data_IF_326070626428
#
_entry.id   IF_326070626428
#
_cell.length_a   1.000
_cell.length_b   1.000
_cell.length_c   1.000
_cell.angle_alpha   90.00
_cell.angle_beta   90.00
_cell.angle_gamma   90.00
#
_symmetry.space_group_name_H-M   'P 1'
#
loop_
_entity.id
_entity.type
_entity.pdbx_description
1 polymer ?
#
# COMPACT_ATOMS: atom_id res chain seq x y z
N UNK A 1 -50.83 65.96 -15.93
CA UNK A 1 -50.34 64.88 -14.62
C UNK A 1 -50.77 63.60 -15.25
N UNK A 2 -49.52 62.79 -15.05
CA UNK A 2 -49.95 61.51 -15.53
C UNK A 2 -48.50 61.21 -16.40
N UNK A 3 -47.35 60.94 -15.76
CA UNK A 3 -46.21 60.20 -16.51
C UNK A 3 -46.48 58.87 -16.15
N UNK A 4 -46.47 58.15 -17.27
CA UNK A 4 -46.03 56.67 -17.07
C UNK A 4 -44.40 56.31 -16.43
N UNK A 5 -44.07 55.19 -15.38
CA UNK A 5 -43.00 54.60 -15.00
C UNK A 5 -43.31 52.81 -15.02
N UNK A 6 -42.51 52.92 -16.51
CA UNK A 6 -42.56 51.22 -16.47
C UNK A 6 -41.27 50.80 -15.13
N UNK A 7 -41.38 49.82 -14.25
CA UNK A 7 -40.38 49.18 -13.25
C UNK A 7 -39.74 48.24 -13.71
N UNK A 8 -38.25 48.34 -14.30
CA UNK A 8 -37.24 47.31 -14.97
C UNK A 8 -37.12 46.09 -13.30
N UNK A 9 -37.39 45.10 -13.95
CA UNK A 9 -36.96 44.17 -12.89
C UNK A 9 -35.53 43.19 -13.37
N UNK A 10 -34.78 43.60 -12.10
CA UNK A 10 -33.42 43.21 -12.65
C UNK A 10 -33.68 41.68 -11.83
N UNK A 11 -33.43 39.86 -12.94
CA UNK A 11 -32.97 39.31 -12.41
C UNK A 11 -31.54 38.97 -12.08
N UNK A 12 -31.45 38.94 -10.56
CA UNK A 12 -30.22 38.63 -10.48
C UNK A 12 -30.04 36.69 -10.09
N UNK A 13 -29.48 36.41 -11.45
CA UNK A 13 -29.15 34.99 -11.89
C UNK A 13 -28.03 34.74 -10.28
N UNK A 14 -28.45 33.98 -9.26
CA UNK A 14 -27.79 33.19 -8.36
C UNK A 14 -26.56 32.00 -8.88
N UNK A 15 -25.45 32.62 -9.59
CA UNK A 15 -24.80 31.02 -9.80
C UNK A 15 -24.55 30.40 -8.38
N UNK A 16 -25.09 29.08 -8.64
CA UNK A 16 -24.99 28.14 -7.48
C UNK A 16 -23.60 27.29 -7.85
N UNK A 17 -22.67 28.09 -7.01
CA UNK A 17 -21.55 27.06 -7.35
C UNK A 17 -21.57 25.77 -6.72
N UNK A 18 -21.98 24.36 -7.23
CA UNK A 18 -22.02 23.19 -6.14
C UNK A 18 -20.41 22.94 -5.84
N UNK A 19 -20.89 22.61 -4.38
CA UNK A 19 -19.22 21.63 -4.00
C UNK A 19 -18.81 21.21 -4.78
N UNK A 20 -17.80 20.35 -4.24
CA UNK A 20 -16.84 19.34 -4.63
C UNK A 20 -17.97 18.39 -5.02
N UNK A 21 -18.46 17.05 -6.19
CA UNK A 21 -19.22 16.42 -6.38
C UNK A 21 -18.01 15.37 -5.57
N UNK A 22 -19.41 15.02 -4.35
CA UNK A 22 -19.26 13.48 -4.10
C UNK A 22 -18.25 12.62 -4.25
N UNK A 23 -16.92 11.73 -3.67
CA UNK A 23 -16.43 10.66 -4.32
C UNK A 23 -17.08 9.31 -4.33
N UNK A 24 -16.89 8.30 -5.40
CA UNK A 24 -18.05 7.43 -5.78
C UNK A 24 -16.81 6.48 -4.91
N UNK A 25 -17.69 5.46 -4.46
CA UNK A 25 -17.19 3.81 -4.55
C UNK A 25 -16.29 3.39 -4.98
N UNK A 26 -16.13 3.96 -6.18
CA UNK A 26 -14.85 3.41 -7.28
C UNK A 26 -13.60 4.46 -7.07
N UNK A 27 -13.84 5.40 -7.18
CA UNK A 27 -12.71 6.59 -6.56
C UNK A 27 -11.98 5.84 -5.54
N UNK A 28 -12.76 5.57 -3.92
CA UNK A 28 -12.42 4.94 -2.78
C UNK A 28 -11.44 3.94 -3.12
N UNK A 29 -12.64 3.00 -3.51
CA UNK A 29 -11.75 1.47 -3.94
C UNK A 29 -10.45 1.68 -4.90
N UNK A 30 -10.56 2.40 -5.95
CA UNK A 30 -9.25 2.35 -6.57
C UNK A 30 -7.67 3.23 -5.55
N UNK A 31 -8.73 4.30 -4.69
CA UNK A 31 -7.70 5.03 -3.77
C UNK A 31 -6.88 4.07 -2.67
N UNK A 32 -7.83 3.32 -2.16
CA UNK A 32 -7.50 2.26 -1.10
C UNK A 32 -6.50 1.43 -1.41
N UNK A 33 -6.86 0.43 -2.87
CA UNK A 33 -6.04 -0.24 -3.84
C UNK A 33 -4.52 0.47 -3.89
N UNK A 34 -4.52 1.07 -4.37
CA UNK A 34 -3.04 1.70 -4.83
C UNK A 34 -2.07 1.85 -3.02
N UNK A 35 -2.74 2.97 -2.57
CA UNK A 35 -2.42 2.58 -0.90
C UNK A 35 -2.11 1.67 -0.25
N UNK A 36 -3.26 0.48 -0.24
CA UNK A 36 -2.77 -0.95 -0.20
C UNK A 36 -1.34 -1.68 -0.99
N UNK A 37 -1.36 -1.08 -2.07
CA UNK A 37 -0.14 -1.30 -2.88
C UNK A 37 1.20 -0.72 -2.55
N UNK A 38 1.54 0.00 -1.68
CA UNK A 38 2.36 1.41 -0.98
C UNK A 38 2.82 -0.15 0.13
N UNK A 39 2.10 -0.57 0.70
CA UNK A 39 2.80 -1.33 2.12
C UNK A 39 3.39 -3.00 1.06
N UNK A 40 3.02 -3.34 0.38
CA UNK A 40 3.94 -4.35 -0.64
C UNK A 40 5.28 -3.83 -0.98
N UNK A 41 4.92 -2.87 -1.66
CA UNK A 41 6.42 -1.83 -2.27
C UNK A 41 7.04 -1.59 -1.75
N UNK A 42 6.99 -1.35 -0.14
CA UNK A 42 8.43 -1.24 1.16
C UNK A 42 9.03 -2.24 1.54
N UNK A 43 8.14 -3.48 1.19
CA UNK A 43 8.95 -4.62 1.27
C UNK A 43 9.37 -5.36 0.17
N UNK A 44 9.11 -5.17 -0.83
CA UNK A 44 9.80 -5.49 -2.03
C UNK A 44 10.73 -4.93 -2.66
N UNK A 45 10.64 -3.26 -2.60
CA UNK A 45 11.96 -2.51 -2.74
C UNK A 45 12.98 -2.85 -1.82
N UNK A 46 12.92 -3.24 0.03
CA UNK A 46 14.11 -3.99 0.74
C UNK A 46 14.51 -5.43 0.26
N UNK A 47 13.57 -6.12 -0.36
CA UNK A 47 13.87 -7.12 -0.56
C UNK A 47 14.68 -7.40 -2.09
N UNK A 48 14.57 -6.63 -2.81
CA UNK A 48 14.98 -6.18 -4.12
C UNK A 48 16.99 -6.10 -3.92
N UNK A 49 16.50 -4.79 -3.12
CA UNK A 49 18.01 -4.71 -2.55
C UNK A 49 19.01 -5.28 -1.86
N UNK A 50 18.59 -6.12 -0.84
CA UNK A 50 19.35 -7.36 0.30
C UNK A 50 19.39 -8.21 -1.17
N UNK A 51 18.85 -8.83 -1.86
CA UNK A 51 19.13 -9.92 -2.95
C UNK A 51 20.38 -8.90 -4.15
N UNK A 52 20.16 -7.49 -4.32
CA UNK A 52 21.43 -7.24 -5.10
C UNK A 52 22.55 -7.14 -4.21
N UNK A 53 22.06 -7.09 -2.79
CA UNK A 53 23.55 -6.92 -1.94
C UNK A 53 24.03 -8.65 -1.68
N UNK A 54 23.18 -9.28 -1.61
CA UNK A 54 23.42 -10.50 -1.81
C UNK A 54 24.16 -11.70 -2.74
N UNK A 55 24.02 -10.52 -4.02
CA UNK A 55 24.47 -11.30 -5.33
C UNK A 55 23.78 -12.12 -5.78
N UNK A 56 22.64 -12.24 -5.51
CA UNK A 56 21.72 -13.09 -6.29
C UNK A 56 20.71 -12.30 -7.46
N UNK A 57 21.40 -12.85 -8.67
CA UNK A 57 20.50 -12.33 -9.61
C UNK A 57 20.78 -10.65 -9.81
N UNK A 58 21.51 -9.72 -9.73
CA UNK A 58 21.69 -8.26 -9.24
C UNK A 58 21.16 -7.76 -10.40
N UNK A 59 21.37 -7.48 -11.81
CA UNK A 59 21.13 -6.99 -12.64
C UNK A 59 19.47 -7.13 -12.67
N UNK A 60 18.72 -8.37 -12.56
CA UNK A 60 17.46 -8.64 -12.36
C UNK A 60 16.89 -7.98 -11.12
N UNK A 61 17.41 -7.47 -10.08
CA UNK A 61 16.52 -6.91 -8.89
C UNK A 61 17.19 -5.82 -8.84
N UNK A 62 18.45 -5.29 -9.64
CA UNK A 62 18.46 -3.42 -9.73
C UNK A 62 17.33 -2.82 -10.87
N UNK A 63 16.66 -3.69 -12.01
CA UNK A 63 15.71 -3.24 -12.53
C UNK A 63 14.68 -3.14 -11.83
N UNK A 64 13.79 -4.77 -11.14
CA UNK A 64 12.65 -4.72 -10.55
C UNK A 64 13.30 -3.61 -9.70
N UNK A 65 14.16 -3.12 -8.48
CA UNK A 65 13.63 -2.28 -7.48
C UNK A 65 13.72 -0.72 -8.19
N UNK A 66 14.18 -0.51 -9.68
CA UNK A 66 14.10 0.78 -10.10
C UNK A 66 12.32 0.81 -10.42
N UNK A 67 11.55 0.08 -10.95
CA UNK A 67 10.49 -0.37 -11.37
C UNK A 67 9.22 -0.03 -10.00
N UNK A 68 9.99 -1.01 -8.66
CA UNK A 68 9.33 -0.68 -7.64
C UNK A 68 9.41 0.84 -6.94
N UNK A 69 10.35 1.43 -6.87
CA UNK A 69 11.09 2.90 -6.80
C UNK A 69 9.78 3.86 -7.10
N UNK A 70 9.99 3.47 -8.59
CA UNK A 70 8.88 4.45 -9.95
C UNK A 70 7.15 4.53 -9.41
N UNK A 71 7.20 3.35 -9.42
CA UNK A 71 5.86 2.84 -9.23
C UNK A 71 5.26 3.22 -7.49
N UNK A 72 6.16 2.76 -6.81
CA UNK A 72 6.10 3.61 -5.33
C UNK A 72 5.76 5.16 -5.24
N UNK A 73 6.56 6.07 -5.64
CA UNK A 73 6.58 7.43 -6.06
C UNK A 73 5.06 7.67 -6.66
N UNK A 74 5.04 7.61 -7.88
CA UNK A 74 4.24 7.79 -8.97
C UNK A 74 2.81 7.39 -8.03
N UNK A 75 2.58 6.29 -7.53
CA UNK A 75 1.49 6.20 -6.92
C UNK A 75 1.13 7.03 -5.78
N UNK A 76 2.03 7.53 -4.99
CA UNK A 76 2.10 8.24 -4.29
C UNK A 76 1.70 9.88 -4.23
N UNK A 77 2.65 10.21 -4.99
CA UNK A 77 2.67 11.52 -6.12
C UNK A 77 0.76 11.80 -6.42
N UNK A 78 0.19 10.59 -6.63
CA UNK A 78 -1.17 10.60 -7.55
C UNK A 78 -2.27 10.25 -6.08
N UNK A 79 -2.06 9.96 -4.53
CA UNK A 79 -2.64 9.72 -3.72
C UNK A 79 -2.69 10.96 -3.12
N UNK A 80 -2.08 11.71 -3.55
CA UNK A 80 -1.94 13.05 -2.75
C UNK A 80 -2.37 14.31 -3.61
N UNK A 81 -2.15 14.13 -4.94
CA UNK A 81 -2.38 15.18 -5.70
C UNK A 81 -3.94 15.09 -6.53
N UNK A 82 -4.27 13.92 -6.79
CA UNK A 82 -5.23 13.16 -7.63
C UNK A 82 -4.70 13.01 -9.01
N UNK A 83 -5.42 12.13 -9.46
CA UNK A 83 -5.24 11.30 -11.46
C UNK A 83 -6.44 11.07 -11.86
N UNK A 84 -7.21 12.09 -12.97
CA UNK A 84 -8.43 12.00 -13.27
C UNK A 84 -7.82 10.28 -14.60
N UNK A 85 -6.69 10.67 -15.16
CA UNK A 85 -6.41 9.28 -15.75
C UNK A 85 -6.33 8.40 -15.49
N UNK A 86 -6.12 7.99 -13.61
CA UNK A 86 -6.00 6.52 -13.05
C UNK A 86 -7.15 6.56 -12.40
N UNK A 87 -8.03 6.95 -12.62
CA UNK A 87 -9.38 7.53 -11.68
C UNK A 87 -9.21 7.05 -10.45
N UNK A 88 -8.15 8.02 -9.61
CA UNK A 88 -7.94 8.52 -8.63
C UNK A 88 -7.96 10.06 -7.78
N UNK A 89 -9.16 10.28 -6.99
CA UNK A 89 -8.93 11.20 -6.96
C UNK A 89 -7.52 11.85 -5.62
N UNK A 90 -8.13 13.17 -5.41
CA UNK A 90 -7.13 13.60 -4.53
C UNK A 90 -7.14 13.50 -3.64
N UNK A 91 -6.07 13.69 -2.17
CA UNK A 91 -6.52 12.76 -0.97
C UNK A 91 -7.87 13.72 -0.59
N UNK A 92 -9.22 12.87 0.14
CA UNK A 92 -10.14 13.60 0.55
C UNK A 92 -10.66 14.29 1.73
N UNK A 93 -9.52 13.97 2.57
CA UNK A 93 -9.36 14.59 3.56
C UNK A 93 -8.14 15.33 3.99
N UNK A 94 -8.17 16.58 5.33
CA UNK A 94 -6.79 16.84 5.63
C UNK A 94 -6.80 15.83 6.79
N UNK A 95 -6.82 14.79 6.89
CA UNK A 95 -6.53 13.41 7.74
C UNK A 95 -6.05 12.41 6.73
N UNK A 96 -6.81 12.00 5.53
CA UNK A 96 -5.94 11.22 4.88
C UNK A 96 -4.47 11.50 4.18
N UNK A 97 -4.71 13.31 3.73
CA UNK A 97 -4.06 14.24 3.66
C UNK A 97 -2.27 14.14 4.45
N UNK A 98 -2.34 14.24 5.43
CA UNK A 98 -1.43 14.59 6.66
C UNK A 98 -0.77 13.11 7.01
N UNK A 99 -1.87 11.89 6.22
CA UNK A 99 -0.96 10.51 6.74
C UNK A 99 -0.06 10.16 5.32
N UNK A 100 -0.44 10.85 3.95
CA UNK A 100 0.33 10.55 3.16
C UNK A 100 1.47 11.53 2.88
N UNK A 101 1.60 12.82 3.52
CA UNK A 101 2.74 13.48 3.90
C UNK A 101 3.15 13.07 4.32
N UNK A 102 2.96 12.27 5.59
CA UNK A 102 4.07 11.78 6.76
C UNK A 102 5.03 10.58 5.95
N UNK A 103 3.83 9.56 5.06
CA UNK A 103 4.02 8.52 4.37
C UNK A 103 5.54 9.18 3.12
N UNK A 104 5.22 10.37 2.81
CA UNK A 104 6.53 10.88 1.52
C UNK A 104 7.44 11.47 2.43
N UNK A 105 7.73 11.78 3.60
CA UNK A 105 8.76 12.11 4.49
C UNK A 105 9.23 11.59 4.51
N UNK A 106 9.23 10.14 5.03
CA UNK A 106 9.75 8.88 4.88
C UNK A 106 10.09 8.20 3.81
N UNK A 107 9.43 8.79 3.03
CA UNK A 107 9.94 8.11 1.50
C UNK A 107 10.81 8.73 1.31
N UNK A 108 10.99 9.76 1.27
CA UNK A 108 12.04 10.59 0.21
C UNK A 108 13.73 10.51 0.76
N UNK A 109 13.72 10.01 1.76
CA UNK A 109 15.27 9.63 2.38
C UNK A 109 15.39 8.39 2.19
N UNK A 110 14.17 7.21 2.48
CA UNK A 110 14.42 5.91 1.73
C UNK A 110 14.67 5.82 0.34
N UNK A 111 13.95 6.55 -0.64
CA UNK A 111 14.24 6.63 -1.97
C UNK A 111 15.74 6.54 -2.43
N UNK A 112 16.19 7.80 -1.75
CA UNK A 112 17.32 8.64 -2.02
C UNK A 112 18.59 7.44 -1.88
N UNK A 113 18.45 6.97 -0.30
CA UNK A 113 19.67 5.77 0.11
C UNK A 113 19.12 4.51 -0.98
N UNK A 114 18.37 4.20 -1.25
CA UNK A 114 18.10 3.02 -2.58
C UNK A 114 18.56 3.24 -3.75
N UNK A 115 18.56 5.00 -4.41
CA UNK A 115 19.03 5.06 -5.40
C UNK A 115 20.81 5.29 -5.39
N UNK A 116 21.33 6.04 -4.39
CA UNK A 116 22.98 6.48 -3.91
C UNK A 116 23.19 5.02 -3.97
N UNK A 117 23.04 4.05 -3.64
CA UNK A 117 23.29 2.23 -3.45
C UNK A 117 23.14 1.71 -4.52
N UNK A 118 22.50 1.37 -5.18
CA UNK A 118 21.61 0.09 -6.71
C UNK A 118 22.29 0.20 -7.29
N UNK A 119 23.53 0.69 -7.86
CA UNK A 119 23.84 0.75 -8.86
C UNK A 119 25.30 0.74 -8.21
N UNK A 120 25.92 0.50 -7.08
CA UNK A 120 27.15 -0.11 -6.89
C UNK A 120 27.34 -1.18 -6.90
N UNK A 121 29.11 -1.30 -6.74
CA UNK A 121 29.68 -2.77 -7.28
C UNK A 121 29.49 -3.41 -5.89
N UNK A 122 29.24 -2.31 -4.93
CA UNK A 122 29.52 -2.83 -3.10
C UNK A 122 28.52 -2.22 -3.11
N UNK A 123 27.94 -2.46 -2.03
CA UNK A 123 26.40 -2.13 -1.64
C UNK A 123 26.68 -1.55 -0.03
N UNK A 124 26.84 0.09 -0.24
CA UNK A 124 27.62 0.39 1.71
C UNK A 124 26.74 -0.32 2.62
N UNK A 125 27.77 -0.86 3.60
CA UNK A 125 26.75 -1.60 4.54
C UNK A 125 25.93 -0.29 5.80
N UNK A 126 26.36 0.96 5.79
CA UNK A 126 25.40 2.25 6.32
C UNK A 126 24.03 1.85 5.45
N UNK A 127 24.06 1.87 4.12
CA UNK A 127 22.90 1.61 3.53
C UNK A 127 21.69 0.11 3.30
N UNK A 128 22.58 -0.71 3.89
CA UNK A 128 21.79 -1.94 4.18
C UNK A 128 21.49 -1.54 5.38
N UNK A 129 21.88 -0.95 6.71
CA UNK A 129 21.49 -1.00 7.79
C UNK A 129 20.66 0.06 8.08
N UNK A 130 20.27 1.14 7.43
CA UNK A 130 19.58 2.19 6.99
C UNK A 130 18.11 1.30 6.60
N UNK A 131 18.31 0.91 5.51
CA UNK A 131 17.18 0.12 4.74
C UNK A 131 16.19 -0.73 5.35
N UNK A 132 17.74 -1.62 6.22
CA UNK A 132 16.41 -2.60 7.30
C UNK A 132 15.87 -1.85 8.55
N UNK A 133 16.64 -0.68 8.98
CA UNK A 133 15.78 0.06 9.98
C UNK A 133 14.32 0.46 9.72
N UNK A 134 14.61 1.58 8.49
CA UNK A 134 13.59 2.39 8.24
C UNK A 134 12.42 1.70 7.46
N UNK A 135 12.62 0.41 6.82
CA UNK A 135 11.34 -0.25 5.80
C UNK A 135 10.31 -0.49 6.98
N UNK A 136 10.58 -0.75 8.23
CA UNK A 136 8.90 -0.82 8.87
C UNK A 136 8.51 0.29 9.48
N UNK A 137 9.48 1.63 10.20
CA UNK A 137 8.54 2.79 10.01
C UNK A 137 7.83 2.75 8.54
N UNK A 138 8.46 3.02 7.48
CA UNK A 138 7.29 3.35 6.07
C UNK A 138 6.18 2.33 5.84
N UNK A 139 6.80 1.06 6.06
CA UNK A 139 5.58 -0.10 6.23
C UNK A 139 4.36 0.37 6.94
N UNK A 140 4.79 0.49 8.33
CA UNK A 140 3.61 1.34 9.61
C UNK A 140 3.23 2.78 8.77
N UNK A 141 3.77 3.15 8.35
CA UNK A 141 3.15 4.86 7.91
C UNK A 141 1.89 4.77 6.72
N UNK A 142 2.62 3.65 5.54
CA UNK A 142 1.98 2.82 4.72
C UNK A 142 0.41 2.67 5.09
N UNK A 143 0.43 1.57 6.03
CA UNK A 143 -0.69 0.96 6.77
C UNK A 143 -1.69 2.21 7.84
N UNK A 144 -1.06 3.29 7.88
CA UNK A 144 -1.66 4.42 8.40
C UNK A 144 -2.77 5.41 7.54
N UNK A 145 -2.05 5.66 6.20
CA UNK A 145 -2.00 6.05 5.28
C UNK A 145 -3.23 5.65 4.41
N UNK A 146 -3.29 3.94 4.42
CA UNK A 146 -4.54 3.04 4.12
C UNK A 146 -5.72 2.97 4.83
N UNK A 147 -5.37 2.99 6.41
CA UNK A 147 -6.46 2.90 7.18
C UNK A 147 -7.03 4.45 7.15
N UNK A 148 -6.94 5.52 6.80
CA UNK A 148 -7.01 6.86 6.59
C UNK A 148 -7.33 7.02 5.32
N UNK A 149 -7.74 6.60 4.36
CA UNK A 149 -8.27 6.35 2.95
C UNK A 149 -9.76 5.57 3.32
N UNK A 150 -9.79 4.81 4.34
CA UNK A 150 -11.06 3.74 4.73
C UNK A 150 -11.67 4.47 5.58
N UNK A 151 -10.84 5.11 7.08
CA UNK A 151 -12.04 5.96 7.11
C UNK A 151 -12.97 6.72 6.87
N UNK A 152 -12.34 7.72 5.73
CA UNK A 152 -12.84 8.53 4.91
C UNK A 152 -13.78 8.49 4.19
N UNK A 153 -13.12 7.17 3.27
CA UNK A 153 -15.06 6.04 2.53
C UNK A 153 -16.14 6.36 3.83
N UNK A 154 -15.28 5.43 4.53
CA UNK A 154 -16.51 5.55 5.29
C UNK A 154 -17.36 6.26 6.43
N UNK A 155 -16.91 7.55 6.37
CA UNK A 155 -17.44 8.71 6.90
C UNK A 155 -18.25 9.40 5.51
N UNK A 156 -17.74 9.23 3.97
CA UNK A 156 -18.58 9.38 3.34
C UNK A 156 -19.78 8.53 3.06
N UNK A 157 -20.23 6.98 3.81
CA UNK A 157 -21.25 6.12 3.75
C UNK A 157 -20.71 5.48 2.30
N UNK A 158 -19.73 5.36 2.31
CA UNK A 158 -19.42 4.73 0.74
C UNK A 158 -18.97 3.29 1.32
N UNK A 159 -19.54 2.40 0.57
CA UNK A 159 -19.21 0.55 0.74
C UNK A 159 -18.09 0.45 0.04
N UNK A 160 -16.60 0.32 0.89
CA UNK A 160 -15.45 -0.45 0.09
C UNK A 160 -15.16 -1.57 0.02
N UNK A 161 -13.96 -2.15 -0.73
CA UNK A 161 -13.89 -3.28 -1.09
C UNK A 161 -13.69 -3.84 0.55
N UNK A 162 -14.39 -5.14 1.11
CA UNK A 162 -14.29 -5.47 2.13
C UNK A 162 -12.81 -6.25 2.84
N UNK A 163 -13.19 -6.40 4.10
CA UNK A 163 -12.30 -7.17 4.81
C UNK A 163 -11.17 -8.22 4.07
N UNK A 164 -11.94 -9.39 2.81
CA UNK A 164 -11.14 -10.05 2.17
C UNK A 164 -10.36 -9.53 1.35
N UNK A 165 -10.63 -8.15 0.51
CA UNK A 165 -9.93 -7.44 -0.13
C UNK A 165 -8.12 -7.42 0.85
N UNK A 166 -8.78 -6.73 1.42
CA UNK A 166 -7.40 -5.98 2.35
C UNK A 166 -6.50 -7.03 3.33
N UNK A 167 -7.08 -8.05 3.72
CA UNK A 167 -7.00 -9.37 3.64
C UNK A 167 -5.27 -10.19 2.61
N UNK A 168 -6.30 -10.12 1.56
CA UNK A 168 -5.83 -10.70 0.19
C UNK A 168 -4.58 -9.74 0.03
N UNK A 169 -4.85 -8.73 0.37
CA UNK A 169 -3.81 -7.65 -0.06
C UNK A 169 -2.79 -7.74 0.83
N UNK A 170 -2.83 -7.86 1.96
CA UNK A 170 -2.05 -8.33 3.24
C UNK A 170 -1.51 -9.46 3.23
N UNK A 171 -1.85 -10.49 2.29
CA UNK A 171 -1.15 -11.87 2.01
C UNK A 171 0.21 -11.73 1.30
N UNK A 172 -0.25 -11.10 -0.25
CA UNK A 172 1.10 -10.90 -1.04
C UNK A 172 2.69 -9.47 -0.32
N UNK A 173 1.88 -8.77 0.71
CA UNK A 173 2.77 -8.31 1.16
C UNK A 173 3.84 -9.08 2.37
N UNK A 174 3.02 -9.79 2.90
CA UNK A 174 3.41 -11.05 4.20
C UNK A 174 5.02 -11.83 3.05
N UNK A 175 4.34 -12.27 1.61
CA UNK A 175 5.24 -12.98 0.96
C UNK A 175 6.38 -12.46 0.55
N UNK A 176 6.03 -11.09 0.33
CA UNK A 176 6.98 -10.38 0.04
C UNK A 176 8.12 -10.06 1.51
N UNK A 177 7.89 -9.74 2.95
CA UNK A 177 8.43 -9.44 4.05
C UNK A 177 9.24 -10.83 4.25
N UNK A 178 8.26 -11.97 4.27
CA UNK A 178 9.09 -13.09 4.38
C UNK A 178 10.43 -13.20 3.33
N UNK A 179 10.25 -13.16 2.42
CA UNK A 179 11.25 -12.85 1.55
C UNK A 179 12.66 -12.37 1.85
N UNK A 180 11.96 -10.85 2.11
CA UNK A 180 12.98 -10.16 2.73
C UNK A 180 14.08 -10.26 3.88
N UNK A 181 12.84 -11.16 5.21
CA UNK A 181 13.72 -11.28 6.10
C UNK A 181 14.89 -12.18 6.12
N UNK A 182 14.36 -13.55 4.94
CA UNK A 182 15.15 -14.63 4.74
C UNK A 182 16.62 -14.32 4.36
N UNK A 183 16.43 -13.24 3.07
CA UNK A 183 17.92 -12.97 2.40
C UNK A 183 18.17 -12.05 3.83
N UNK A 184 17.84 -10.78 4.73
CA UNK A 184 18.64 -10.84 5.98
C UNK A 184 19.39 -11.39 6.54
N UNK A 185 18.83 -12.88 6.94
CA UNK A 185 19.41 -13.91 7.73
C UNK A 185 20.48 -14.34 6.91
N UNK A 186 20.41 -14.47 5.35
CA UNK A 186 21.27 -14.98 4.53
C UNK A 186 22.79 -14.05 4.35
N UNK A 187 22.39 -12.23 5.02
CA UNK A 187 23.22 -11.87 4.96
C UNK A 187 24.03 -11.39 6.07
N UNK A 188 23.70 -12.54 7.11
CA UNK A 188 24.01 -12.25 8.49
C UNK A 188 23.30 -11.03 9.38
N UNK A 189 22.40 -10.20 8.96
CA UNK A 189 21.97 -8.96 9.56
C UNK A 189 21.30 -9.51 10.62
N UNK A 190 21.44 -9.03 12.15
CA UNK A 190 21.19 -9.19 12.74
C UNK A 190 20.02 -10.52 13.55
N UNK A 191 20.72 -11.41 13.24
CA UNK A 191 19.98 -12.83 12.94
C UNK A 191 19.25 -13.19 14.09
N UNK A 192 19.27 -13.15 15.29
CA UNK A 192 17.95 -13.81 16.37
C UNK A 192 17.08 -12.61 16.44
N UNK A 193 17.00 -11.56 15.71
CA UNK A 193 16.01 -10.44 15.93
C UNK A 193 15.08 -11.06 14.49
N UNK A 194 15.61 -10.85 13.63
CA UNK A 194 15.08 -11.28 11.85
C UNK A 194 14.47 -12.66 11.70
N UNK A 195 15.06 -13.60 12.31
CA UNK A 195 14.01 -15.02 12.85
C UNK A 195 13.45 -14.85 13.72
N UNK A 196 13.17 -14.24 14.68
CA UNK A 196 12.05 -13.94 15.83
C UNK A 196 11.17 -13.00 14.68
N UNK A 197 11.48 -12.39 14.18
CA UNK A 197 10.60 -11.61 13.05
C UNK A 197 9.84 -12.19 11.95
N UNK A 198 10.66 -13.15 11.27
CA UNK A 198 10.32 -14.07 10.13
C UNK A 198 9.31 -15.13 10.92
N UNK A 199 9.56 -15.69 11.99
CA UNK A 199 8.39 -16.38 12.74
C UNK A 199 7.17 -15.71 12.44
N UNK A 200 7.38 -14.99 13.39
CA UNK A 200 5.99 -13.87 13.52
C UNK A 200 5.43 -13.60 11.88
N UNK A 201 6.01 -13.37 10.79
CA UNK A 201 5.28 -13.14 9.60
C UNK A 201 4.34 -14.09 8.94
N UNK A 202 5.37 -15.50 9.67
CA UNK A 202 4.65 -16.58 8.84
C UNK A 202 3.87 -17.53 9.62
N UNK A 203 3.46 -16.91 11.10
CA UNK A 203 2.39 -16.90 11.43
C UNK A 203 1.26 -16.30 11.04
N UNK A 204 1.70 -14.65 10.99
CA UNK A 204 0.71 -13.69 10.09
C UNK A 204 0.46 -14.23 8.71
N UNK A 205 1.24 -14.62 7.73
CA UNK A 205 0.51 -15.07 6.56
C UNK A 205 -0.31 -16.91 6.73
N UNK A 206 -0.33 -17.53 7.63
CA UNK A 206 -0.91 -18.77 8.14
C UNK A 206 -2.70 -18.61 8.58
N UNK A 207 -2.44 -17.91 9.61
CA UNK A 207 -3.42 -16.88 10.50
C UNK A 207 -4.58 -15.98 9.03
N UNK A 208 -3.68 -15.22 8.12
CA UNK A 208 -4.71 -14.51 7.33
C UNK A 208 -5.22 -15.38 6.43
N UNK A 209 -4.51 -16.46 6.13
CA UNK A 209 -4.99 -18.01 5.10
C UNK A 209 -5.79 -17.86 5.16
N UNK A 210 -6.11 -18.59 6.41
CA UNK A 210 -6.94 -19.26 7.27
C UNK A 210 -8.42 -18.27 7.30
N UNK A 211 -7.89 -17.23 7.52
CA UNK A 211 -9.18 -16.01 8.12
C UNK A 211 -10.07 -15.96 6.78
N UNK A 212 -9.29 -15.71 5.77
CA UNK A 212 -9.88 -15.47 3.74
C UNK A 212 -10.73 -16.65 3.11
N UNK A 213 -9.97 -18.28 4.02
CA UNK A 213 -10.92 -19.24 3.65
C UNK A 213 -12.35 -19.38 4.53
N UNK A 214 -11.90 -19.37 6.17
CA UNK A 214 -12.55 -19.86 6.60
C UNK A 214 -13.63 -18.40 7.20
N UNK A 215 -13.60 -17.72 7.00
CA UNK A 215 -14.09 -16.21 7.77
C UNK A 215 -13.43 -15.72 9.20
N UNK A 216 -13.90 -14.79 9.97
CA UNK A 216 -13.46 -14.32 10.98
C UNK A 216 -14.37 -12.95 11.47
N UNK A 217 -15.21 -13.68 12.66
CA UNK A 217 -16.64 -12.63 12.65
C UNK A 217 -16.09 -11.46 13.16
N UNK A 218 -14.76 -11.70 14.21
CA UNK A 218 -14.47 -10.58 14.38
C UNK A 218 -14.03 -9.65 13.86
N UNK A 219 -13.75 -9.78 12.93
CA UNK A 219 -12.97 -8.34 11.68
C UNK A 219 -14.47 -8.49 10.43
N UNK A 220 -15.59 -8.98 10.92
CA UNK A 220 -16.71 -8.87 9.83
C UNK A 220 -16.79 -9.53 8.61
N UNK A 221 -15.29 -10.54 8.43
CA UNK A 221 -14.84 -11.42 7.24
C UNK A 221 -16.21 -12.90 7.18
N UNK A 222 -16.73 -12.71 6.29
CA UNK A 222 -17.48 -13.89 5.80
C UNK A 222 -16.38 -14.91 4.85
N UNK A 223 -16.73 -16.32 5.26
CA UNK A 223 -16.00 -17.08 4.56
C UNK A 223 -16.22 -17.19 3.76
N UNK A 224 -15.08 -17.75 2.60
CA UNK A 224 -14.94 -17.46 0.66
C UNK A 224 -16.11 -18.68 0.15
N UNK A 225 -17.27 -18.14 -0.15
CA UNK A 225 -18.15 -19.15 -1.19
C UNK A 225 -18.06 -19.23 -2.24
N UNK A 226 -16.99 -18.54 -2.92
CA UNK A 226 -16.59 -18.70 -4.20
C UNK A 226 -15.71 -20.44 -4.57
N UNK A 227 -16.35 -21.01 -5.07
CA UNK A 227 -15.61 -22.57 -5.90
C UNK A 227 -14.37 -21.83 -6.33
N UNK A 228 -14.72 -21.52 -7.26
CA UNK A 228 -12.98 -20.87 -8.69
C UNK A 228 -11.98 -20.20 -7.38
N UNK A 229 -12.68 -18.95 -6.18
CA UNK A 229 -11.72 -18.56 -5.39
C UNK A 229 -11.17 -19.70 -4.10
N UNK A 230 -11.50 -20.35 -3.88
CA UNK A 230 -11.37 -21.27 -2.95
C UNK A 230 -10.24 -22.30 -4.01
N UNK A 231 -10.60 -22.92 -5.18
CA UNK A 231 -9.52 -23.61 -5.84
C UNK A 231 -7.96 -22.99 -6.13
N UNK A 232 -8.27 -22.06 -6.59
CA UNK A 232 -6.88 -20.89 -5.97
C UNK A 232 -6.37 -20.64 -5.11
N UNK A 233 -7.31 -20.41 -3.66
CA UNK A 233 -6.83 -20.64 -2.51
C UNK A 233 -5.89 -21.92 -1.95
N UNK A 234 -6.59 -22.72 -2.84
CA UNK A 234 -6.01 -24.40 -2.80
C UNK A 234 -4.19 -24.26 -3.41
N UNK A 235 -4.05 -23.63 -4.18
CA UNK A 235 -2.60 -23.77 -5.25
C UNK A 235 -2.09 -23.12 -3.89
N UNK A 236 -2.56 -21.87 -3.22
CA UNK A 236 -1.50 -21.11 -1.93
C UNK A 236 -1.76 -22.10 -0.83
N UNK A 237 -2.18 -22.64 -0.57
CA UNK A 237 -2.30 -23.69 0.59
C UNK A 237 -1.47 -24.70 0.06
N UNK A 238 -1.13 -25.36 -1.16
CA UNK A 238 -0.16 -26.57 -1.34
C UNK A 238 0.76 -25.81 -1.48
N UNK A 239 1.08 -24.47 -1.73
CA UNK A 239 3.04 -24.23 -1.73
C UNK A 239 2.91 -23.64 -0.51
N UNK A 240 2.10 -23.27 0.11
CA UNK A 240 2.12 -22.88 1.62
C UNK A 240 2.65 -23.89 2.83
N UNK A 241 2.34 -25.17 2.42
CA UNK A 241 2.52 -26.35 3.51
C UNK A 241 3.88 -27.09 3.61
N UNK A 242 4.49 -26.96 1.63
CA UNK A 242 6.06 -26.79 1.54
C UNK A 242 6.83 -25.76 2.19
N UNK A 243 6.45 -24.41 1.40
CA UNK A 243 7.23 -23.69 2.51
C UNK A 243 7.53 -23.43 3.61
N UNK A 244 6.56 -23.28 4.89
CA UNK A 244 6.59 -23.55 6.07
C UNK A 244 6.98 -24.50 6.59
N UNK A 245 7.73 -25.65 5.65
CA UNK A 245 8.42 -26.62 6.44
C UNK A 245 9.91 -27.07 6.40
N UNK A 246 10.24 -25.19 5.49
CA UNK A 246 11.99 -25.12 5.44
C UNK A 246 12.35 -24.43 6.35
#
# INVERSE_FOLDING_TARGET
>A
RGTMGRALALMLGAVQFGGPAALTAREFGNAINMAGRQRMLTQKMSKEFFLTAKGYAPEANRANLAASLALFHDSLEKLINGSAADGIPAAPSDYSLRHLLEERKLWLPFKATLEDSMDKDTIPAAALDYVRTWNMPLLAQADKATAALVLDANKADVQTAGPQVDLAGRQRMLSQKMSKEAVMISLNMDMPAIQKTLKGTLGLFASTHLALLRGMKVVGLTSTRSICVLQQMRVVSDVWEDFQAL
#
